data_IF_032764087149
#
_entry.id   IF_032764087149
#
_cell.length_a   1.000
_cell.length_b   1.000
_cell.length_c   1.000
_cell.angle_alpha   90.00
_cell.angle_beta   90.00
_cell.angle_gamma   90.00
#
_symmetry.space_group_name_H-M   'P 1'
#
loop_
_entity.id
_entity.type
_entity.pdbx_description
1 polymer ?
#
# COMPACT_ATOMS: atom_id res chain seq x y z
N UNK A 1 -0.87 19.17 5.58
CA UNK A 1 -2.25 19.57 5.24
C UNK A 1 -2.49 19.22 3.96
N UNK A 2 -1.91 19.28 3.23
CA UNK A 2 -2.52 19.14 1.76
C UNK A 2 -2.73 17.51 1.40
N UNK A 3 -2.07 16.47 1.60
CA UNK A 3 -2.23 15.04 1.54
C UNK A 3 -3.22 14.35 2.03
N UNK A 4 -3.89 14.99 3.21
CA UNK A 4 -4.86 14.45 4.00
C UNK A 4 -6.10 14.30 3.31
N UNK A 5 -6.55 16.11 3.18
CA UNK A 5 -7.55 16.42 2.16
C UNK A 5 -7.31 15.70 1.22
N UNK A 6 -6.62 15.46 0.16
CA UNK A 6 -6.76 14.76 -1.29
C UNK A 6 -6.86 13.51 -0.92
N UNK A 7 -6.58 12.86 0.04
CA UNK A 7 -7.03 11.46 0.43
C UNK A 7 -8.64 11.17 0.68
N UNK A 8 -9.26 12.25 1.66
CA UNK A 8 -10.60 12.19 1.81
C UNK A 8 -11.56 12.50 0.62
N UNK A 9 -10.64 13.47 -0.06
CA UNK A 9 -11.64 13.92 -1.77
C UNK A 9 -11.59 12.69 -2.40
N UNK A 10 -10.62 12.00 -2.42
CA UNK A 10 -10.45 10.54 -3.74
C UNK A 10 -11.14 9.24 -3.24
N UNK A 11 -11.17 9.41 -1.80
CA UNK A 11 -12.45 8.27 -1.02
C UNK A 11 -13.73 8.65 -1.23
N UNK A 12 -14.15 9.69 -1.85
CA UNK A 12 -15.35 10.02 -1.84
C UNK A 12 -15.47 9.70 -3.67
N UNK A 13 -14.59 9.50 -4.55
CA UNK A 13 -14.66 9.57 -5.47
C UNK A 13 -14.36 8.18 -6.15
N UNK A 14 -13.54 7.60 -5.45
CA UNK A 14 -12.93 5.99 -5.59
C UNK A 14 -14.11 4.74 -5.93
N UNK A 15 -14.99 5.36 -6.58
CA UNK A 15 -15.72 3.74 -7.27
C UNK A 15 -14.90 3.21 -9.18
N UNK A 16 -14.40 4.20 -9.15
CA UNK A 16 -13.61 3.49 -10.50
C UNK A 16 -12.16 3.25 -10.36
N UNK A 17 -11.76 2.42 -11.25
CA UNK A 17 -10.64 1.90 -10.91
C UNK A 17 -9.48 3.07 -11.14
N UNK A 18 -9.36 3.69 -11.91
CA UNK A 18 -8.22 4.97 -11.75
C UNK A 18 -8.32 5.91 -10.68
N UNK A 19 -9.75 6.08 -10.01
CA UNK A 19 -9.98 6.69 -8.78
C UNK A 19 -9.25 6.02 -7.64
N UNK A 20 -9.58 4.50 -7.79
CA UNK A 20 -8.53 3.49 -7.28
C UNK A 20 -7.16 3.31 -6.76
N UNK A 21 -6.65 3.77 -8.11
CA UNK A 21 -5.17 3.65 -8.30
C UNK A 21 -4.83 5.14 -7.65
N UNK A 22 -5.45 6.35 -8.17
CA UNK A 22 -5.52 7.47 -7.44
C UNK A 22 -5.12 7.78 -5.91
N UNK A 23 -6.10 7.04 -5.28
CA UNK A 23 -6.79 7.54 -3.65
C UNK A 23 -5.36 6.52 -3.41
N UNK A 24 -4.85 5.58 -4.04
CA UNK A 24 -3.94 4.40 -3.57
C UNK A 24 -2.58 5.22 -3.51
N UNK A 25 -2.10 6.12 -4.59
CA UNK A 25 -0.65 6.87 -4.56
C UNK A 25 -1.16 8.04 -3.62
N UNK A 26 -2.17 8.76 -3.33
CA UNK A 26 -2.25 9.54 -2.04
C UNK A 26 -2.17 9.08 -0.88
N UNK A 27 -2.54 7.79 -0.35
CA UNK A 27 -2.36 7.55 0.62
C UNK A 27 -0.60 6.83 0.81
N UNK A 28 -0.62 6.21 -0.52
CA UNK A 28 1.19 6.13 -0.38
C UNK A 28 1.96 7.64 -0.01
N UNK A 29 1.63 8.43 -0.67
CA UNK A 29 2.24 9.90 -0.23
C UNK A 29 2.29 10.50 1.17
N UNK A 30 0.68 10.03 1.41
CA UNK A 30 0.42 10.44 2.72
C UNK A 30 1.55 9.38 4.04
N UNK A 31 1.29 8.25 3.94
CA UNK A 31 2.18 7.19 5.06
C UNK A 31 3.53 7.55 4.72
N UNK A 32 4.17 8.46 3.44
CA UNK A 32 5.57 8.92 3.92
C UNK A 32 5.91 10.49 4.69
N UNK A 33 4.54 11.25 4.67
CA UNK A 33 4.55 12.19 5.59
C UNK A 33 4.47 12.01 6.71
N UNK A 34 3.50 10.91 7.35
CA UNK A 34 2.72 10.54 8.43
C UNK A 34 4.53 9.68 9.15
N UNK A 35 4.93 8.86 8.43
CA UNK A 35 6.41 8.31 8.72
C UNK A 35 7.66 9.10 9.15
N UNK A 36 7.61 10.29 8.18
CA UNK A 36 8.60 11.47 8.57
C UNK A 36 8.29 12.42 9.95
N UNK A 37 6.86 12.14 10.17
CA UNK A 37 6.07 13.22 10.98
C UNK A 37 6.25 12.41 12.69
N UNK A 38 7.47 10.99 12.63
CA UNK A 38 6.82 10.11 13.55
C UNK A 38 5.33 9.35 14.00
N UNK A 39 4.51 9.63 13.12
CA UNK A 39 3.36 8.89 13.45
C UNK A 39 3.58 7.38 12.81
N UNK A 40 4.01 6.95 13.54
CA UNK A 40 4.34 5.56 13.02
C UNK A 40 3.38 4.81 12.58
N UNK A 41 2.39 4.28 13.60
CA UNK A 41 0.96 3.66 13.85
C UNK A 41 0.02 4.17 12.38
N UNK A 42 -0.29 5.75 12.19
CA UNK A 42 -1.11 6.33 11.04
C UNK A 42 -0.31 5.49 9.90
N UNK A 43 0.94 5.98 9.85
CA UNK A 43 1.65 5.66 8.67
C UNK A 43 1.55 4.45 8.28
N UNK A 44 1.48 2.98 8.74
CA UNK A 44 1.03 1.67 8.63
C UNK A 44 -0.23 1.90 8.11
N UNK A 45 -0.78 2.76 8.65
CA UNK A 45 -2.48 2.17 8.54
C UNK A 45 -3.09 2.62 6.87
N UNK A 46 -2.43 3.52 6.99
CA UNK A 46 -2.26 4.43 5.31
C UNK A 46 -1.96 3.75 4.34
N UNK A 47 -0.26 2.95 4.40
CA UNK A 47 -0.13 2.32 3.62
C UNK A 47 -0.68 0.91 3.63
N UNK A 48 -1.43 0.44 4.35
CA UNK A 48 -1.93 -0.96 4.52
C UNK A 48 -3.68 -0.87 3.98
N UNK A 49 -4.22 0.33 4.03
CA UNK A 49 -5.33 0.81 3.29
C UNK A 49 -5.05 0.94 1.12
N UNK A 50 -3.62 1.39 1.36
CA UNK A 50 -3.19 2.07 0.11
C UNK A 50 -2.67 0.37 -1.09
N UNK A 51 -2.23 -0.50 0.13
CA UNK A 51 -2.32 -2.13 -0.26
C UNK A 51 -3.84 -2.72 -1.13
N UNK A 52 -4.31 -2.63 -0.06
CA UNK A 52 -5.69 -3.66 -0.20
C UNK A 52 -6.74 -2.51 -1.09
N UNK A 53 -7.01 -1.20 -1.48
CA UNK A 53 -6.88 -1.29 -2.55
C UNK A 53 -6.95 -0.96 -3.81
N UNK A 54 -5.66 -1.11 -3.67
CA UNK A 54 -4.72 -1.48 -5.66
C UNK A 54 -4.47 -3.12 -5.66
N UNK A 55 -4.32 -3.85 -4.47
CA UNK A 55 -4.65 -5.57 -4.93
C UNK A 55 -5.30 -6.06 -5.57
N UNK A 56 -6.45 -5.38 -6.04
CA UNK A 56 -7.84 -6.45 -6.85
C UNK A 56 -7.31 -5.87 -7.92
N UNK A 57 -6.74 -4.63 -8.44
CA UNK A 57 -6.27 -4.02 -9.67
C UNK A 57 -5.19 -4.07 -10.07
N UNK A 58 -3.98 -4.54 -9.06
CA UNK A 58 -2.93 -5.02 -9.22
C UNK A 58 -3.08 -6.29 -10.17
N UNK A 59 -3.66 -7.24 -9.06
CA UNK A 59 -3.89 -8.75 -9.40
C UNK A 59 -4.35 -8.95 -10.66
N UNK A 60 -5.39 -7.99 -11.32
CA UNK A 60 -5.99 -8.19 -12.54
C UNK A 60 -4.83 -7.60 -13.65
N UNK A 61 -4.11 -6.63 -13.56
CA UNK A 61 -2.68 -6.23 -14.23
C UNK A 61 -1.28 -6.13 -13.60
N UNK A 62 -0.35 -7.32 -13.23
CA UNK A 62 0.17 -7.01 -12.43
C UNK A 62 1.86 -6.17 -13.06
N UNK A 63 1.21 -5.97 -14.84
CA UNK A 63 2.40 -5.41 -15.28
C UNK A 63 2.25 -3.57 -15.38
N UNK A 64 1.24 -3.64 -15.32
CA UNK A 64 0.21 -2.19 -15.49
C UNK A 64 0.75 -1.34 -14.02
N UNK A 65 0.57 -1.92 -12.99
CA UNK A 65 0.49 -1.30 -11.37
C UNK A 65 2.00 -1.92 -10.90
N UNK A 66 2.86 -2.42 -11.10
CA UNK A 66 3.59 -3.07 -10.63
C UNK A 66 4.49 -1.90 -9.58
N UNK A 67 4.96 -0.82 -10.33
CA UNK A 67 5.85 0.30 -9.83
C UNK A 67 5.18 0.72 -8.47
N UNK A 68 3.68 1.71 -8.34
CA UNK A 68 2.83 1.57 -7.67
C UNK A 68 2.91 0.35 -6.30
N UNK A 69 2.46 -0.58 -6.71
CA UNK A 69 2.42 -1.94 -5.55
C UNK A 69 3.79 -1.90 -5.42
N UNK A 70 4.44 -2.13 -5.60
CA UNK A 70 5.62 -2.52 -4.38
C UNK A 70 6.44 -0.92 -4.10
N UNK A 71 5.83 0.36 -4.65
CA UNK A 71 6.16 1.35 -3.65
C UNK A 71 5.48 1.56 -2.39
N UNK A 72 4.53 1.09 -2.28
CA UNK A 72 3.48 0.88 -1.19
C UNK A 72 3.60 -0.74 -0.54
N UNK A 73 3.76 -1.53 -1.06
CA UNK A 73 4.75 -3.09 -0.37
C UNK A 73 6.33 -2.24 0.79
N UNK A 74 6.66 -1.59 -0.32
CA UNK A 74 8.08 -1.22 0.72
C UNK A 74 7.92 -0.81 1.44
N UNK A 75 7.04 0.72 1.57
CA UNK A 75 6.41 1.43 2.68
C UNK A 75 5.99 0.89 3.92
N UNK A 76 5.04 0.52 3.33
CA UNK A 76 4.46 -0.85 4.36
C UNK A 76 5.17 -1.46 4.87
N UNK A 77 6.05 -2.59 4.23
CA UNK A 77 7.00 -3.04 5.44
C UNK A 77 8.20 -2.19 6.06
N UNK A 78 8.72 -1.24 5.74
CA UNK A 78 9.86 -0.27 6.06
C UNK A 78 8.78 0.43 7.58
N UNK A 79 7.76 0.94 7.11
CA UNK A 79 7.26 1.44 8.43
C UNK A 79 6.71 0.55 9.53
N UNK A 80 6.25 -1.10 9.22
CA UNK A 80 6.45 -2.10 9.82
C UNK A 80 7.46 -2.30 10.79
N UNK A 81 9.01 -2.09 10.35
CA UNK A 81 10.32 -2.18 11.01
C UNK A 81 10.04 -1.54 11.41
N UNK A 82 10.13 -0.26 11.67
CA UNK A 82 10.66 0.74 12.63
C UNK A 82 9.33 0.89 13.52
N UNK A 83 7.97 0.78 13.64
CA UNK A 83 6.93 0.79 14.69
C UNK A 83 6.65 -0.65 15.18
N UNK A 84 7.92 -1.33 15.29
CA UNK A 84 8.07 -2.94 15.48
C UNK A 84 6.04 -3.48 15.66
N UNK A 85 5.69 -3.21 14.70
CA UNK A 85 3.99 -3.50 14.22
C UNK A 85 4.61 -4.91 13.68
N UNK A 86 4.29 -5.94 13.53
CA UNK A 86 3.43 -7.28 13.14
C UNK A 86 3.30 -6.68 11.72
N UNK A 87 3.99 -7.33 10.73
CA UNK A 87 3.55 -6.94 8.89
C UNK A 87 2.80 -8.27 9.12
N UNK A 88 1.14 -7.89 8.29
CA UNK A 88 0.45 -8.92 8.06
C UNK A 88 0.33 -9.43 6.71
N UNK A 89 1.72 -10.42 6.88
CA UNK A 89 1.58 -11.47 5.92
C UNK A 89 0.14 -11.63 4.34
N UNK A 90 -0.59 -11.69 5.37
CA UNK A 90 -1.74 -12.05 4.58
C UNK A 90 -2.10 -11.31 3.72
N UNK A 91 -1.53 -9.50 3.18
CA UNK A 91 -1.44 -9.07 2.42
C UNK A 91 -0.77 -8.89 1.78
N UNK A 92 1.03 -9.42 2.10
CA UNK A 92 1.78 -9.50 1.59
C UNK A 92 1.66 -10.80 -0.05
N UNK A 93 1.48 -11.97 1.25
CA UNK A 93 1.76 -13.00 0.18
C UNK A 93 0.83 -13.17 -1.33
N UNK A 94 -0.13 -12.70 -1.55
CA UNK A 94 -0.53 -12.86 -2.59
C UNK A 94 -0.05 -12.34 -4.00
N UNK A 95 0.84 -10.74 -3.37
CA UNK A 95 1.39 -9.71 -3.88
C UNK A 95 3.09 -10.42 -4.36
N UNK A 96 3.83 -11.03 -3.49
CA UNK A 96 4.69 -11.01 -3.91
C UNK A 96 5.36 -11.92 -4.99
N UNK A 97 4.49 -13.17 -5.67
CA UNK A 97 4.83 -13.66 -6.99
C UNK A 97 4.52 -12.51 -7.91
N UNK A 98 3.67 -12.00 -7.90
CA UNK A 98 3.22 -11.18 -9.44
C UNK A 98 4.47 -9.99 -9.42
N UNK A 99 4.88 -9.37 -7.77
CA UNK A 99 5.86 -8.81 -7.68
C UNK A 99 7.20 -9.40 -7.77
N UNK A 100 7.57 -10.21 -8.21
CA UNK A 100 8.58 -11.57 -8.18
C UNK A 100 9.66 -11.23 -6.92
N UNK A 101 8.80 -11.21 -5.46
CA UNK A 101 9.28 -11.33 -4.47
C UNK A 101 9.17 -12.46 -3.66
N UNK A 102 9.78 -13.68 -4.02
CA UNK A 102 9.81 -15.18 -4.13
C UNK A 102 9.71 -15.28 -2.73
N UNK A 103 10.78 -14.64 -1.69
CA UNK A 103 11.04 -14.33 -0.28
C UNK A 103 9.71 -14.55 0.26
N UNK A 104 8.68 -13.79 -0.17
CA UNK A 104 7.26 -13.52 0.17
C UNK A 104 6.28 -14.83 -0.09
N UNK A 105 6.34 -15.35 -1.01
CA UNK A 105 5.19 -16.33 -1.44
C UNK A 105 5.22 -16.98 -0.94
N UNK A 106 5.69 -17.52 0.43
CA UNK A 106 5.88 -18.89 1.20
C UNK A 106 5.28 -19.91 0.46
N UNK A 107 5.80 -20.82 0.27
CA UNK A 107 5.43 -22.34 -0.01
C UNK A 107 4.71 -22.91 1.36
N UNK A 108 3.31 -22.93 1.66
CA UNK A 108 2.30 -23.75 2.06
C UNK A 108 2.47 -25.25 1.83
N UNK A 109 3.87 -25.57 2.88
CA UNK A 109 3.77 -27.30 2.76
C UNK A 109 2.24 -28.24 3.26
#
# INVERSE_FOLDING_TARGET
MAARKRVEELRENAHTADGKAELSEALLIWSYALHRDGRTADAVDAAEEGIRILSPLFLADPHRLREEMNALVSQYLGVCQHSKRKVDMSLIKPLAGPLGQAEFAGDDD
#
